data_IF_626909261293
#
_entry.id   IF_626909261293
#
_cell.length_a   1.000
_cell.length_b   1.000
_cell.length_c   1.000
_cell.angle_alpha   90.00
_cell.angle_beta   90.00
_cell.angle_gamma   90.00
#
_symmetry.space_group_name_H-M   'P 1'
#
loop_
_entity.id
_entity.type
_entity.pdbx_description
1 polymer ?
#
# COMPACT_ATOMS: atom_id res chain seq x y z
N UNK A 1 12.43 -5.70 2.06
CA UNK A 1 13.39 -5.37 1.43
C UNK A 1 14.17 -6.62 1.24
N UNK A 2 14.77 -6.82 0.10
CA UNK A 2 15.77 -8.19 -0.27
C UNK A 2 17.23 -7.51 -0.42
N UNK A 3 17.96 -8.31 -0.09
CA UNK A 3 19.37 -7.80 0.13
C UNK A 3 20.60 -9.03 -0.32
N UNK A 4 22.02 -8.47 -0.79
CA UNK A 4 22.49 -9.26 -1.20
C UNK A 4 23.88 -8.72 -0.62
N UNK A 5 24.72 -8.95 0.09
CA UNK A 5 26.15 -8.54 0.41
C UNK A 5 27.05 -9.76 -0.36
N UNK A 6 28.45 -9.24 -0.81
CA UNK A 6 29.57 -10.70 -0.90
C UNK A 6 31.03 -9.39 -0.67
N UNK A 7 31.93 -10.13 0.40
CA UNK A 7 33.45 -9.37 0.14
C UNK A 7 34.12 -10.37 0.17
N UNK A 8 35.23 -9.63 -0.49
CA UNK A 8 36.71 -10.52 -1.00
C UNK A 8 37.78 -9.76 -1.05
N UNK A 9 38.41 -10.14 0.40
CA UNK A 9 39.92 -9.26 0.62
C UNK A 9 39.55 -7.90 0.87
N UNK A 10 39.69 -6.65 -0.07
CA UNK A 10 39.86 -5.37 0.01
C UNK A 10 38.32 -4.87 -0.97
N UNK A 11 37.82 -5.84 -1.01
CA UNK A 11 36.58 -5.31 -2.25
C UNK A 11 35.29 -5.69 -1.33
N UNK A 12 34.10 -5.14 -1.46
CA UNK A 12 33.02 -4.82 -0.48
C UNK A 12 31.96 -4.47 -1.80
N UNK A 13 30.76 -5.40 -1.67
CA UNK A 13 29.80 -5.19 -2.15
C UNK A 13 28.10 -4.77 -1.63
N UNK A 14 27.48 -4.52 -2.18
CA UNK A 14 25.70 -4.74 -2.02
C UNK A 14 24.97 -4.74 -2.19
N UNK A 15 23.74 -5.49 -2.60
CA UNK A 15 22.45 -5.28 -3.62
C UNK A 15 21.53 -4.90 -2.27
N UNK A 16 20.43 -4.25 -2.55
CA UNK A 16 19.41 -3.69 -1.82
C UNK A 16 18.41 -3.59 -3.05
N UNK A 17 17.19 -4.31 -2.78
CA UNK A 17 16.27 -4.28 -3.88
C UNK A 17 14.75 -3.89 -2.87
N UNK A 18 14.35 -3.10 -3.01
CA UNK A 18 12.77 -2.28 -2.40
C UNK A 18 11.71 -2.37 -3.54
N UNK A 19 11.33 -3.63 -3.54
CA UNK A 19 10.37 -3.44 -4.88
C UNK A 19 8.63 -2.49 -4.93
N UNK A 20 8.34 -2.31 -3.91
CA UNK A 20 7.49 -1.87 -2.87
C UNK A 20 7.26 -0.56 -3.86
N UNK A 21 8.64 0.06 -3.46
CA UNK A 21 8.83 1.35 -4.34
C UNK A 21 9.46 1.61 -5.45
N UNK A 22 9.97 0.14 -5.85
CA UNK A 22 10.87 0.65 -7.56
C UNK A 22 11.74 0.46 -7.38
N UNK A 23 12.51 0.62 -6.23
CA UNK A 23 13.72 1.49 -6.10
C UNK A 23 14.88 0.28 -6.21
N UNK A 24 16.12 0.07 -6.63
CA UNK A 24 17.08 -0.55 -6.50
C UNK A 24 18.26 -0.06 -5.94
N UNK A 25 19.42 -0.22 -5.06
CA UNK A 25 20.52 0.31 -4.67
C UNK A 25 21.59 -0.81 -5.04
N UNK A 26 22.98 -0.53 -5.35
CA UNK A 26 24.17 -1.53 -5.46
C UNK A 26 24.93 -0.12 -4.99
N UNK A 27 26.15 -1.57 -4.41
CA UNK A 27 27.07 -0.77 -3.53
C UNK A 27 28.02 -1.62 -3.96
N UNK A 28 29.42 -0.71 -4.75
CA UNK A 28 30.53 -1.61 -4.45
C UNK A 28 31.86 -0.34 -4.61
N UNK A 29 32.64 -1.20 -3.64
CA UNK A 29 33.59 -0.90 -3.12
C UNK A 29 35.02 -1.54 -3.30
N UNK A 30 36.28 -0.91 -3.04
CA UNK A 30 37.25 -1.31 -2.78
C UNK A 30 38.37 -0.51 -2.09
N UNK A 31 39.11 -1.04 -1.14
CA UNK A 31 40.38 -0.09 -0.38
C UNK A 31 40.41 -1.01 0.60
N UNK A 32 40.88 0.03 1.37
CA UNK A 32 40.84 -0.15 3.29
C UNK A 32 39.51 -0.45 3.82
N UNK A 33 39.31 -1.19 4.60
CA UNK A 33 37.91 -0.93 5.52
C UNK A 33 36.39 -0.90 4.76
N UNK A 34 36.52 -1.35 3.46
CA UNK A 34 35.31 -1.46 2.93
C UNK A 34 33.70 -1.82 3.38
N UNK A 35 34.16 -3.11 4.43
CA UNK A 35 33.20 -3.66 5.57
C UNK A 35 32.60 -2.49 6.37
N UNK A 36 33.19 -1.69 7.04
CA UNK A 36 33.09 -0.66 7.84
C UNK A 36 31.54 0.15 6.52
N UNK A 37 33.01 1.00 5.08
CA UNK A 37 31.67 1.70 4.78
C UNK A 37 30.39 1.20 4.46
N UNK A 38 30.43 -0.29 3.44
CA UNK A 38 29.42 -0.55 3.46
C UNK A 38 28.19 -0.70 4.44
N UNK A 39 28.34 -1.01 6.11
CA UNK A 39 27.59 -0.74 6.90
C UNK A 39 27.34 0.22 7.20
N UNK A 40 27.97 1.42 6.81
CA UNK A 40 27.76 2.35 7.36
C UNK A 40 26.54 3.18 5.83
N UNK A 41 26.93 2.69 4.68
CA UNK A 41 26.12 2.43 3.36
C UNK A 41 24.70 2.19 3.60
N UNK A 42 24.37 1.15 4.52
CA UNK A 42 23.57 0.29 4.51
C UNK A 42 22.41 0.76 5.55
N UNK A 43 23.05 1.48 6.60
CA UNK A 43 22.62 2.27 7.61
C UNK A 43 21.61 3.85 7.33
N UNK A 44 22.61 4.25 6.39
CA UNK A 44 22.00 5.67 5.41
C UNK A 44 20.87 5.17 4.52
N UNK A 45 20.59 4.02 4.02
CA UNK A 45 19.78 3.75 3.47
C UNK A 45 18.44 3.09 4.52
N UNK A 46 18.51 2.17 5.39
CA UNK A 46 17.61 2.33 6.66
C UNK A 46 16.71 2.91 7.02
N UNK A 47 18.04 4.05 8.13
CA UNK A 47 17.67 4.82 8.84
C UNK A 47 17.21 6.30 8.02
N UNK A 48 17.50 6.42 6.69
CA UNK A 48 16.99 8.27 5.99
C UNK A 48 16.95 7.18 4.57
N UNK A 49 17.18 6.38 3.90
CA UNK A 49 16.61 6.17 2.35
C UNK A 49 14.55 5.88 2.83
N UNK A 50 15.04 4.54 3.25
CA UNK A 50 13.52 3.72 3.62
C UNK A 50 12.34 4.76 3.85
N UNK A 51 12.56 5.57 5.00
CA UNK A 51 11.16 6.65 5.82
C UNK A 51 11.51 8.30 4.41
N UNK A 52 12.36 8.49 3.71
CA UNK A 52 12.14 9.42 2.69
C UNK A 52 11.49 8.63 1.76
N UNK A 53 11.61 7.62 1.11
CA UNK A 53 11.07 6.60 0.12
C UNK A 53 9.30 6.44 0.79
N UNK A 54 9.11 6.17 1.89
CA UNK A 54 7.62 6.22 2.37
C UNK A 54 6.99 7.55 2.19
N UNK A 55 7.80 8.58 2.66
CA UNK A 55 7.00 10.06 3.02
C UNK A 55 6.92 10.10 1.62
N UNK A 56 7.62 10.39 0.21
CA UNK A 56 7.57 10.52 -1.42
C UNK A 56 6.19 9.30 -1.63
N UNK A 57 6.46 8.53 -1.34
CA UNK A 57 5.35 7.98 -1.81
C UNK A 57 4.06 8.13 -1.13
N UNK A 58 3.70 8.23 -0.08
CA UNK A 58 2.33 8.96 0.59
C UNK A 58 1.96 9.94 -0.06
N UNK A 59 2.92 10.93 -0.22
CA UNK A 59 2.46 12.45 -0.95
C UNK A 59 2.08 11.97 -2.27
N UNK A 60 2.53 10.91 -2.71
CA UNK A 60 2.35 10.66 -4.41
C UNK A 60 0.57 9.99 -4.34
N UNK A 61 0.67 9.04 -2.89
CA UNK A 61 -0.95 8.39 -2.88
C UNK A 61 -1.60 9.46 -2.21
N UNK A 62 -1.60 10.77 -1.64
CA UNK A 62 -2.81 11.30 -1.36
C UNK A 62 -2.93 12.35 -2.22
N UNK A 63 -2.33 12.91 -3.37
CA UNK A 63 -2.09 13.65 -4.33
C UNK A 63 -3.22 12.46 -5.27
N UNK A 64 -3.02 11.40 -5.37
CA UNK A 64 -3.89 10.57 -6.91
C UNK A 64 -4.96 9.74 -5.70
N UNK A 65 -4.88 9.34 -4.62
CA UNK A 65 -5.88 8.31 -4.78
C UNK A 65 -6.82 8.98 -3.11
N UNK A 66 -6.54 10.05 -2.49
CA UNK A 66 -7.11 10.61 -1.31
C UNK A 66 -8.26 11.65 -1.99
N UNK A 67 -9.38 11.30 -1.51
CA UNK A 67 -10.38 12.11 -1.89
C UNK A 67 -11.98 11.09 -1.24
N UNK A 68 -12.94 12.08 -1.95
CA UNK A 68 -14.27 10.98 -1.58
C UNK A 68 -14.86 10.76 -3.08
N UNK A 69 -15.24 9.81 -3.37
CA UNK A 69 -16.12 9.09 -4.33
C UNK A 69 -17.26 8.73 -3.66
N UNK A 70 -18.40 9.06 -4.45
CA UNK A 70 -19.26 8.82 -4.62
C UNK A 70 -20.06 8.09 -6.17
N UNK A 71 -21.20 7.37 -5.74
CA UNK A 71 -21.79 6.57 -6.73
C UNK A 71 -22.82 6.72 -7.54
N UNK A 72 -22.88 6.83 -8.55
CA UNK A 72 -24.07 7.35 -9.21
C UNK A 72 -25.29 7.38 -9.05
N UNK A 73 -26.10 7.88 -9.00
CA UNK A 73 -27.41 8.05 -9.00
C UNK A 73 -27.79 7.54 -7.29
N UNK A 74 -27.11 7.60 -6.66
CA UNK A 74 -27.17 7.61 -4.93
C UNK A 74 -26.43 8.42 -3.71
N UNK A 75 -26.88 8.47 -2.71
CA UNK A 75 -26.05 9.40 -1.13
C UNK A 75 -24.50 8.02 -0.91
N UNK A 76 -24.71 6.86 -1.84
CA UNK A 76 -23.42 6.73 -0.97
C UNK A 76 -22.10 7.10 -1.56
N UNK A 77 -21.43 7.05 -0.24
CA UNK A 77 -19.96 7.63 -0.35
C UNK A 77 -18.84 6.78 -0.11
N UNK A 78 -17.39 6.67 -0.38
CA UNK A 78 -16.53 6.41 -0.35
C UNK A 78 -15.71 7.36 -0.09
N UNK A 79 -14.72 7.32 1.05
CA UNK A 79 -13.75 8.53 1.53
C UNK A 79 -12.34 7.56 1.84
N UNK A 80 -11.27 7.94 0.93
CA UNK A 80 -10.01 7.50 0.75
C UNK A 80 -9.26 8.69 1.97
N UNK A 81 -8.32 8.50 2.81
CA UNK A 81 -7.13 8.84 3.36
C UNK A 81 -6.19 8.46 3.34
N UNK A 82 -4.86 9.32 3.70
CA UNK A 82 -3.63 8.81 3.85
C UNK A 82 -3.08 9.39 5.21
N UNK A 83 -2.95 8.68 5.41
CA UNK A 83 -2.69 8.80 7.18
C UNK A 83 -0.91 7.92 7.72
N UNK A 84 -0.28 8.08 8.93
CA UNK A 84 1.10 8.14 9.18
C UNK A 84 0.98 6.37 8.76
N UNK A 85 0.19 5.31 8.53
CA UNK A 85 0.41 4.25 8.53
C UNK A 85 0.26 3.46 6.85
N UNK A 86 0.90 2.67 7.19
CA UNK A 86 0.79 1.96 5.61
C UNK A 86 -0.70 1.79 4.98
N UNK A 87 -0.47 1.39 3.67
CA UNK A 87 -1.95 1.65 2.83
C UNK A 87 -2.92 2.43 2.91
N UNK A 88 -3.86 2.89 2.00
CA UNK A 88 -4.88 4.01 1.98
C UNK A 88 -6.07 3.59 3.03
N UNK A 89 -6.07 4.37 3.73
CA UNK A 89 -7.09 4.36 4.94
C UNK A 89 -8.86 4.62 4.48
N UNK A 90 -9.63 3.64 4.60
CA UNK A 90 -11.27 3.93 3.80
C UNK A 90 -11.39 4.44 5.33
N UNK A 91 -12.12 5.49 5.55
CA UNK A 91 -12.43 6.05 6.16
C UNK A 91 -13.97 6.33 6.69
N UNK A 92 -15.20 5.67 5.33
CA UNK A 92 -16.49 5.75 5.14
C UNK A 92 -16.45 5.22 3.71
N UNK A 93 -17.26 3.90 3.39
CA UNK A 93 -17.51 3.15 2.63
C UNK A 93 -18.81 2.53 2.67
N UNK A 94 -20.01 3.15 2.37
CA UNK A 94 -21.75 3.34 2.34
C UNK A 94 -21.90 2.59 0.85
N UNK A 95 -23.19 1.19 1.28
CA UNK A 95 -23.78 0.75 -0.05
C UNK A 95 -25.08 0.59 0.27
N UNK A 96 -25.97 1.65 -0.42
CA UNK A 96 -27.08 1.62 -0.30
C UNK A 96 -27.74 2.22 1.50
N UNK A 97 -27.07 3.09 1.89
CA UNK A 97 -26.93 3.54 3.47
C UNK A 97 -26.68 2.61 4.06
N UNK A 98 -25.79 1.72 3.89
CA UNK A 98 -25.41 0.90 5.29
C UNK A 98 -23.64 0.67 4.79
N UNK A 99 -23.22 0.98 5.87
CA UNK A 99 -21.98 1.41 6.06
C UNK A 99 -21.07 -0.25 6.09
N UNK A 100 -20.56 -0.77 4.56
CA UNK A 100 -20.14 -1.28 4.38
C UNK A 100 -18.82 -2.15 5.31
N UNK A 101 -18.67 -1.13 5.85
CA UNK A 101 -17.42 -1.33 7.53
C UNK A 101 -17.79 -2.22 8.18
N UNK A 102 -18.88 -2.14 8.78
CA UNK A 102 -19.67 -2.59 9.83
C UNK A 102 -20.41 -4.29 9.39
N UNK A 103 -19.98 -4.53 8.12
CA UNK A 103 -20.77 -5.90 7.96
C UNK A 103 -19.40 -6.47 6.84
N UNK A 104 -18.12 -6.21 7.34
CA UNK A 104 -16.95 -6.77 6.57
C UNK A 104 -16.51 -6.91 7.92
N UNK A 105 -16.99 -7.86 9.00
CA UNK A 105 -16.49 -8.57 10.23
C UNK A 105 -15.18 -7.17 10.94
N UNK A 106 -15.26 -5.91 10.50
CA UNK A 106 -14.36 -5.00 10.67
C UNK A 106 -15.06 -4.54 11.98
N UNK A 107 -15.68 -5.32 12.63
CA UNK A 107 -16.26 -3.92 13.94
C UNK A 107 -14.96 -4.06 14.59
N UNK A 108 -13.90 -2.93 15.01
CA UNK A 108 -13.25 -2.62 15.50
C UNK A 108 -11.77 -2.26 14.92
N UNK A 109 -12.26 -2.93 13.41
CA UNK A 109 -10.73 -2.59 12.95
C UNK A 109 -10.82 -1.66 11.41
N UNK A 110 -9.68 -1.02 10.74
CA UNK A 110 -9.36 -0.22 9.42
C UNK A 110 -9.50 -0.86 8.71
N UNK A 111 -9.96 -0.37 7.44
CA UNK A 111 -9.64 -0.89 5.70
C UNK A 111 -9.31 -0.12 5.78
N UNK A 112 -7.79 -1.12 4.89
CA UNK A 112 -7.20 -0.41 4.46
C UNK A 112 -6.32 -0.79 2.86
N UNK A 113 -6.57 -0.19 1.78
CA UNK A 113 -6.12 -0.37 0.55
C UNK A 113 -4.96 -0.76 -0.27
N UNK A 114 -4.13 -1.48 -0.06
CA UNK A 114 -2.67 -1.81 -0.55
C UNK A 114 -2.92 -2.23 -2.20
N UNK A 115 -1.99 -2.04 -2.93
CA UNK A 115 -1.37 -2.46 -4.12
C UNK A 115 -1.55 -3.70 -4.19
N UNK A 116 -1.64 -4.38 -4.71
CA UNK A 116 -1.85 -5.70 -5.53
C UNK A 116 -0.53 -6.08 -6.42
N UNK A 117 -0.31 -4.96 -7.21
CA UNK A 117 1.10 -5.22 -8.04
C UNK A 117 0.17 -5.39 -9.42
N UNK A 118 -0.94 -5.55 -9.40
CA UNK A 118 -2.09 -5.50 -10.66
C UNK A 118 -2.17 -4.22 -11.64
N UNK A 119 -1.42 -4.13 -13.02
CA UNK A 119 -1.26 -2.93 -13.33
C UNK A 119 -1.92 -3.23 -15.17
N UNK A 120 -3.18 -2.78 -15.37
CA UNK A 120 -3.96 -2.76 -17.15
C UNK A 120 -2.48 -2.61 -17.76
N UNK A 121 -2.61 -2.96 -19.06
CA UNK A 121 -1.60 -2.27 -20.22
C UNK A 121 -2.12 -0.61 -20.25
N UNK A 122 -0.55 -0.11 -19.75
CA UNK A 122 -1.32 1.31 -20.23
C UNK A 122 -1.26 1.92 -18.97
N UNK A 123 -1.68 1.59 -17.41
CA UNK A 123 -1.47 1.82 -16.79
C UNK A 123 -2.66 2.83 -15.82
N UNK A 124 -4.09 2.84 -16.93
CA UNK A 124 -4.98 3.28 -16.42
C UNK A 124 -5.80 2.44 -15.39
N UNK A 125 -5.49 1.31 -15.26
CA UNK A 125 -6.26 0.42 -13.73
C UNK A 125 -5.14 0.04 -12.78
N UNK A 126 -5.68 0.49 -11.80
CA UNK A 126 -4.31 0.10 -10.91
C UNK A 126 -5.04 -1.18 -9.77
N UNK A 127 -4.25 -2.31 -9.57
CA UNK A 127 -5.45 -3.21 -8.92
C UNK A 127 -5.18 -2.66 -7.09
N UNK A 128 -6.17 -2.71 -5.97
CA UNK A 128 -5.86 -2.57 -4.93
C UNK A 128 -6.63 -4.07 -4.02
N UNK A 129 -6.07 -4.21 -2.82
CA UNK A 129 -6.80 -5.21 -2.07
C UNK A 129 -6.73 -4.80 -0.65
N UNK A 130 -8.31 -4.83 -0.18
CA UNK A 130 -8.81 -4.33 1.24
C UNK A 130 -8.26 -4.86 1.95
N UNK A 131 -7.10 -4.90 2.79
CA UNK A 131 -6.40 -5.48 4.37
C UNK A 131 -7.62 -4.89 5.71
N UNK A 132 -8.06 -5.59 6.27
CA UNK A 132 -8.68 -5.48 7.75
C UNK A 132 -7.28 -5.43 8.66
N UNK A 133 -6.71 -4.32 9.21
CA UNK A 133 -5.85 -3.99 9.90
C UNK A 133 -6.73 -3.68 11.22
N UNK A 134 -5.93 -3.81 12.18
CA UNK A 134 -6.91 -3.82 13.41
C UNK A 134 -5.92 -2.36 14.30
N UNK A 135 -6.93 -1.56 14.69
CA UNK A 135 -6.74 -0.33 14.83
C UNK A 135 -5.33 -0.49 16.35
N UNK A 136 -4.36 0.94 15.52
CA UNK A 136 -2.86 0.51 16.60
C UNK A 136 -3.54 0.64 18.44
N UNK A 137 -3.21 -0.68 18.98
CA UNK A 137 -3.19 -0.49 20.26
C UNK A 137 -1.79 -0.31 20.59
N UNK A 138 -2.04 0.54 21.76
CA UNK A 138 -0.55 0.73 22.31
C UNK A 138 0.67 -0.33 22.48
N UNK A 139 1.71 0.18 22.11
CA UNK A 139 2.76 -0.85 21.92
C UNK A 139 3.04 -1.66 23.36
N UNK A 140 2.87 -3.14 23.09
CA UNK A 140 3.47 -3.72 24.24
C UNK A 140 3.84 -5.43 23.60
N UNK A 141 4.19 -6.37 24.40
CA UNK A 141 4.95 -7.46 24.11
C UNK A 141 4.01 -8.43 23.74
N UNK A 142 2.73 -8.22 23.63
CA UNK A 142 1.59 -9.29 22.64
C UNK A 142 0.99 -8.40 21.25
N UNK A 143 1.66 -7.50 20.13
CA UNK A 143 1.02 -7.10 19.67
C UNK A 143 0.79 -7.93 18.24
N UNK A 144 -0.46 -8.45 17.74
CA UNK A 144 -1.00 -8.99 16.77
C UNK A 144 -1.02 -8.49 14.85
N UNK A 145 0.29 -7.92 15.19
CA UNK A 145 0.08 -6.73 13.57
C UNK A 145 0.92 -7.17 12.61
N UNK A 146 1.04 -8.39 12.49
CA UNK A 146 1.78 -9.73 11.37
C UNK A 146 0.86 -10.01 10.64
N UNK A 147 -0.72 -10.25 11.08
CA UNK A 147 -1.48 -11.09 10.64
C UNK A 147 -2.83 -11.12 10.28
N UNK A 148 -2.73 -9.55 9.62
CA UNK A 148 -3.52 -8.97 9.22
C UNK A 148 -4.38 -9.23 7.33
N UNK A 149 -3.07 -9.59 6.64
CA UNK A 149 -2.81 -10.57 5.29
C UNK A 149 -3.75 -11.56 5.18
N UNK A 150 -4.36 -12.49 6.53
CA UNK A 150 -4.77 -13.75 6.43
C UNK A 150 -6.44 -13.11 6.36
N UNK A 151 -6.92 -12.19 6.37
CA UNK A 151 -8.36 -11.92 5.83
C UNK A 151 -8.38 -11.95 4.32
N UNK A 152 -7.34 -11.68 3.54
CA UNK A 152 -7.09 -11.34 2.19
C UNK A 152 -7.86 -12.51 1.08
N UNK A 153 -8.30 -12.25 0.58
CA UNK A 153 -9.10 -13.42 -0.24
C UNK A 153 -10.11 -14.63 0.07
N UNK A 154 -10.93 -14.08 1.51
CA UNK A 154 -11.70 -14.99 2.73
C UNK A 154 -12.70 -15.26 1.95
N UNK A 155 -13.29 -14.07 1.13
CA UNK A 155 -14.63 -14.19 0.67
C UNK A 155 -15.06 -14.02 -1.02
N UNK A 156 -14.80 -15.10 -1.44
CA UNK A 156 -14.78 -14.79 -2.98
C UNK A 156 -16.16 -14.93 -3.04
N UNK A 157 -17.39 -14.32 -3.70
CA UNK A 157 -18.48 -13.99 -4.00
C UNK A 157 -18.92 -14.46 -5.86
N UNK A 158 -19.26 -15.48 -6.64
CA UNK A 158 -18.77 -15.40 -7.85
C UNK A 158 -17.57 -15.51 -8.75
N UNK A 159 -16.32 -15.44 -8.00
CA UNK A 159 -15.05 -15.69 -8.19
C UNK A 159 -14.52 -14.41 -8.57
N UNK A 160 -14.85 -13.58 -7.28
CA UNK A 160 -14.50 -12.01 -7.05
C UNK A 160 -14.54 -11.82 -5.70
N UNK A 161 -13.21 -11.60 -4.99
CA UNK A 161 -13.02 -11.86 -3.72
C UNK A 161 -13.74 -9.98 -3.36
N UNK A 162 -14.55 -10.01 -2.27
CA UNK A 162 -15.09 -8.99 -1.67
C UNK A 162 -13.94 -7.72 -1.08
N UNK A 163 -12.58 -8.48 -0.81
CA UNK A 163 -11.48 -7.62 -0.47
C UNK A 163 -11.02 -6.99 -2.17
N UNK A 164 -11.54 -6.90 -3.29
CA UNK A 164 -10.39 -6.59 -4.70
C UNK A 164 -11.40 -4.78 -5.07
N UNK A 165 -10.13 -4.40 -5.26
CA UNK A 165 -10.78 -2.74 -5.74
C UNK A 165 -9.69 -2.56 -6.73
N UNK A 166 -10.51 -1.91 -7.56
CA UNK A 166 -9.47 -1.11 -8.82
C UNK A 166 -9.39 0.23 -8.69
N UNK A 167 -8.69 0.81 -9.36
CA UNK A 167 -8.47 2.65 -8.88
C UNK A 167 -8.26 2.51 -10.45
N UNK A 168 -9.40 3.52 -10.97
CA UNK A 168 -8.86 3.65 -12.63
C UNK A 168 -8.52 5.76 -12.61
N UNK A 169 -7.34 5.60 -13.14
CA UNK A 169 -6.18 6.29 -13.27
C UNK A 169 -6.51 7.47 -14.28
N UNK A 170 -6.66 9.08 -14.47
CA UNK A 170 -6.34 9.40 -15.76
C UNK A 170 -4.67 8.92 -16.43
N UNK A 171 -4.97 9.80 -17.72
CA UNK A 171 -4.11 9.52 -18.96
C UNK A 171 -2.25 9.77 -18.01
N UNK A 172 -2.54 10.51 -17.18
CA UNK A 172 -1.03 11.17 -17.18
C UNK A 172 -0.64 10.19 -15.37
N UNK A 173 -1.61 9.57 -14.79
CA UNK A 173 -1.30 8.68 -13.85
C UNK A 173 -1.43 9.33 -12.43
N UNK A 174 -1.81 10.68 -12.29
CA UNK A 174 -1.47 11.54 -11.58
C UNK A 174 -2.94 11.56 -10.54
N UNK A 175 -4.10 11.17 -10.72
CA UNK A 175 -5.33 11.44 -10.27
C UNK A 175 -5.94 10.24 -10.41
N UNK A 176 -6.49 9.64 -9.51
CA UNK A 176 -7.83 8.64 -9.91
C UNK A 176 -8.78 9.25 -10.08
N UNK A 177 -9.52 8.67 -10.83
CA UNK A 177 -11.40 9.10 -11.28
C UNK A 177 -12.17 8.69 -10.90
N UNK A 178 -11.77 7.03 -10.72
CA UNK A 178 -12.91 6.27 -9.94
C UNK A 178 -12.80 4.85 -9.53
N UNK A 179 -13.19 4.57 -8.52
CA UNK A 179 -13.09 3.44 -7.61
C UNK A 179 -14.15 2.62 -7.73
N UNK A 180 -13.91 1.00 -8.09
CA UNK A 180 -14.24 -0.16 -8.51
C UNK A 180 -14.53 -1.28 -7.18
N UNK A 181 -15.44 -0.83 -6.42
CA UNK A 181 -15.11 -2.16 -5.34
C UNK A 181 -16.16 -3.16 -6.24
N UNK A 182 -14.75 -4.08 -6.45
CA UNK A 182 -15.16 -5.14 -7.74
C UNK A 182 -16.06 -6.58 -6.76
N UNK A 183 -15.65 -6.67 -5.51
CA UNK A 183 -16.18 -7.84 -5.12
C UNK A 183 -17.83 -7.80 -4.59
N UNK A 184 -18.04 -5.99 -4.52
CA UNK A 184 -19.23 -5.29 -4.10
C UNK A 184 -20.21 -5.31 -5.54
N UNK A 185 -19.65 -5.04 -6.54
CA UNK A 185 -20.47 -4.65 -7.83
C UNK A 185 -20.89 -3.55 -7.83
N UNK A 186 -19.99 -1.95 -7.58
CA UNK A 186 -19.74 -0.89 -6.88
C UNK A 186 -19.01 -0.26 -7.45
N UNK A 187 -19.16 0.83 -8.15
CA UNK A 187 -17.84 2.14 -8.46
C UNK A 187 -18.99 2.74 -7.91
N UNK A 188 -17.47 3.84 -7.66
CA UNK A 188 -17.68 5.21 -7.14
C UNK A 188 -16.63 5.69 -8.03
N UNK A 189 -17.09 7.05 -8.12
CA UNK A 189 -16.44 8.66 -9.56
C UNK A 189 -16.35 9.36 -8.41
N UNK A 190 -14.95 9.91 -8.55
CA UNK A 190 -14.16 11.25 -7.56
C UNK A 190 -15.14 12.40 -7.75
N UNK A 191 -15.24 13.05 -6.59
CA UNK A 191 -16.45 14.12 -6.75
C UNK A 191 -14.89 15.66 -6.88
#
# INVERSE_FOLDING_TARGET
>A
MYTKGGDVGAYSTNIILLPDFGIGITYLSAGDDTLAVKDVINDIVVAIGVPAFEKAAKEEAANIYAGTYQRAGSNDTLVIAVDANPGLLVTQFLINGTDAAKGFLAAGDQIRLTPSGLVSKGGARVGLRSVLTRKPIPEGAFVRNCVDWFSVGGTPIGGVSMDEFVAKVNGDGTRALEIEARGWRVSYSRV
#
